data_IF_894318680493
#
_entry.id   IF_894318680493
#
_cell.length_a   1.000
_cell.length_b   1.000
_cell.length_c   1.000
_cell.angle_alpha   90.00
_cell.angle_beta   90.00
_cell.angle_gamma   90.00
#
_symmetry.space_group_name_H-M   'P 1'
#
loop_
_entity.id
_entity.type
_entity.pdbx_description
1 polymer ?
#
# COMPACT_ATOMS: atom_id res chain seq x y z
N UNK A 1 4.24 0.64 6.33
CA UNK A 1 2.93 0.17 6.83
C UNK A 1 1.82 0.81 5.99
N UNK A 2 1.62 2.11 6.19
CA UNK A 2 0.58 2.83 5.46
C UNK A 2 0.79 2.75 3.96
N UNK A 3 2.02 2.98 3.53
CA UNK A 3 2.33 2.98 2.10
C UNK A 3 1.96 1.66 1.42
N UNK A 4 2.32 0.55 2.04
CA UNK A 4 2.05 -0.75 1.46
C UNK A 4 0.56 -1.02 1.34
N UNK A 5 -0.21 -0.61 2.34
CA UNK A 5 -1.65 -0.83 2.30
C UNK A 5 -2.22 -0.19 1.05
N UNK A 6 -1.58 0.89 0.63
CA UNK A 6 -2.01 1.60 -0.56
C UNK A 6 -1.39 0.97 -1.80
N UNK A 7 -0.07 0.81 -1.77
CA UNK A 7 0.65 0.23 -2.90
C UNK A 7 0.10 -1.15 -3.23
N UNK A 8 -0.53 -1.79 -2.25
CA UNK A 8 -1.09 -3.12 -2.46
C UNK A 8 -1.94 -3.15 -3.73
N UNK A 9 -2.49 -2.00 -4.12
CA UNK A 9 -3.32 -1.93 -5.32
C UNK A 9 -2.46 -2.09 -6.57
N UNK A 10 -1.14 -1.90 -6.42
CA UNK A 10 -0.21 -2.03 -7.55
C UNK A 10 -0.78 -1.36 -8.80
N UNK A 11 -1.19 -0.13 -8.74
#
# INVERSE_FOLDING_TARGET
>A
SRFELIVHQRX
#
